data_IF_693495525746
#
_entry.id   IF_693495525746
#
_cell.length_a   1.000
_cell.length_b   1.000
_cell.length_c   1.000
_cell.angle_alpha   90.00
_cell.angle_beta   90.00
_cell.angle_gamma   90.00
#
_symmetry.space_group_name_H-M   'P 1'
#
loop_
_entity.id
_entity.type
_entity.pdbx_description
1 polymer ?
#
# COMPACT_ATOMS: atom_id res chain seq x y z
N UNK A 1 -78.68 -34.66 54.80
CA UNK A 1 -77.98 -32.97 54.75
C UNK A 1 -76.29 -33.78 54.64
N UNK A 2 -75.89 -33.42 53.02
CA UNK A 2 -74.36 -34.21 53.04
C UNK A 2 -73.72 -32.86 52.96
N UNK A 3 -72.68 -32.51 53.98
CA UNK A 3 -71.90 -30.77 53.59
C UNK A 3 -70.47 -31.47 52.60
N UNK A 4 -70.24 -30.97 51.69
CA UNK A 4 -69.10 -31.19 50.72
C UNK A 4 -67.96 -29.93 51.18
N UNK A 5 -66.82 -30.75 51.81
CA UNK A 5 -65.68 -30.11 51.92
C UNK A 5 -64.73 -30.06 51.15
N UNK A 6 -64.58 -28.84 50.37
CA UNK A 6 -63.92 -28.15 48.85
C UNK A 6 -62.28 -28.10 49.90
N UNK A 7 -61.51 -29.41 49.05
CA UNK A 7 -60.12 -29.19 49.57
C UNK A 7 -59.57 -28.08 48.32
N UNK A 8 -58.80 -27.11 48.91
CA UNK A 8 -57.63 -25.98 48.19
C UNK A 8 -56.44 -26.49 47.39
N UNK A 9 -56.22 -27.55 46.61
CA UNK A 9 -54.53 -27.74 46.23
C UNK A 9 -53.88 -26.35 46.51
N UNK A 10 -53.30 -26.38 47.45
CA UNK A 10 -51.76 -25.32 47.13
C UNK A 10 -50.44 -26.03 46.38
N UNK A 11 -50.58 -25.09 45.33
CA UNK A 11 -49.28 -25.31 44.13
C UNK A 11 -48.10 -24.86 44.89
N UNK A 12 -47.42 -26.41 45.12
CA UNK A 12 -45.77 -26.23 45.56
C UNK A 12 -45.29 -26.03 44.42
N UNK A 13 -44.91 -24.28 43.92
CA UNK A 13 -44.11 -23.91 43.10
C UNK A 13 -42.53 -24.64 43.62
N UNK A 14 -42.28 -24.89 42.38
CA UNK A 14 -40.48 -25.77 42.61
C UNK A 14 -39.82 -24.43 42.78
N UNK A 15 -38.80 -24.36 44.17
CA UNK A 15 -38.10 -23.13 44.45
C UNK A 15 -36.51 -23.68 43.25
N UNK A 16 -36.74 -24.64 42.71
CA UNK A 16 -35.49 -24.81 41.87
C UNK A 16 -35.41 -24.18 40.73
N UNK A 17 -36.61 -24.11 39.91
CA UNK A 17 -36.50 -23.29 38.75
C UNK A 17 -36.38 -21.62 39.22
N UNK A 18 -36.53 -21.20 39.77
CA UNK A 18 -36.47 -19.69 39.86
C UNK A 18 -35.02 -19.33 40.12
N UNK A 19 -34.31 -20.18 41.13
CA UNK A 19 -32.96 -20.48 41.40
C UNK A 19 -32.14 -20.36 40.09
N UNK A 20 -32.34 -21.31 39.49
CA UNK A 20 -32.15 -21.94 37.80
C UNK A 20 -31.68 -20.65 36.63
N UNK A 21 -33.26 -19.67 37.44
CA UNK A 21 -33.36 -18.42 36.26
C UNK A 21 -32.55 -17.32 36.73
N UNK A 22 -32.44 -17.36 37.54
CA UNK A 22 -31.96 -16.01 38.72
C UNK A 22 -30.04 -16.23 38.24
N UNK A 23 -30.08 -17.34 38.52
CA UNK A 23 -28.33 -17.75 38.21
C UNK A 23 -28.34 -17.52 36.60
N UNK A 24 -29.01 -17.86 35.17
CA UNK A 24 -28.72 -17.82 34.19
C UNK A 24 -28.90 -16.34 33.82
N UNK A 25 -29.53 -15.47 34.79
CA UNK A 25 -29.72 -13.78 34.39
C UNK A 25 -28.39 -13.39 34.76
N UNK A 26 -27.87 -13.66 36.82
CA UNK A 26 -26.61 -13.50 36.61
C UNK A 26 -25.48 -13.98 35.71
N UNK A 27 -25.71 -14.92 35.55
CA UNK A 27 -24.69 -15.22 34.32
C UNK A 27 -24.69 -14.60 33.17
N UNK A 28 -25.53 -14.21 32.82
CA UNK A 28 -25.79 -13.29 31.45
C UNK A 28 -25.88 -11.77 31.80
N UNK A 29 -26.03 -11.41 33.10
CA UNK A 29 -25.04 -10.18 33.55
C UNK A 29 -23.58 -9.42 33.95
N UNK A 30 -23.18 -11.25 34.43
CA UNK A 30 -22.02 -11.14 34.64
C UNK A 30 -21.15 -11.13 33.35
N UNK A 31 -21.78 -11.56 32.14
CA UNK A 31 -20.87 -11.98 30.75
C UNK A 31 -21.46 -10.42 30.41
N UNK A 32 -22.12 -10.14 30.77
CA UNK A 32 -22.50 -8.36 30.13
C UNK A 32 -21.41 -7.45 30.22
N UNK A 33 -21.18 -7.55 31.73
CA UNK A 33 -20.46 -6.45 32.21
C UNK A 33 -18.87 -6.95 32.38
N UNK A 34 -18.70 -7.90 32.43
CA UNK A 34 -17.37 -8.12 32.07
C UNK A 34 -17.04 -8.40 30.51
N UNK A 35 -18.04 -8.26 29.87
CA UNK A 35 -17.83 -7.50 28.27
C UNK A 35 -17.94 -6.35 27.92
N UNK A 36 -18.64 -5.17 28.75
CA UNK A 36 -18.56 -4.20 29.17
C UNK A 36 -17.37 -3.37 29.78
N UNK A 37 -16.73 -4.27 30.83
CA UNK A 37 -15.62 -3.93 31.52
C UNK A 37 -14.39 -4.49 30.78
N UNK A 38 -14.28 -5.29 29.78
CA UNK A 38 -13.53 -5.73 28.98
C UNK A 38 -13.32 -4.77 27.90
N UNK A 39 -14.22 -4.31 27.44
CA UNK A 39 -14.61 -2.93 26.34
C UNK A 39 -13.67 -1.72 26.86
N UNK A 40 -14.25 -1.35 27.97
CA UNK A 40 -13.40 -0.28 28.67
C UNK A 40 -12.47 -0.50 29.06
N UNK A 41 -11.30 -1.30 28.92
CA UNK A 41 -10.27 -1.89 29.28
C UNK A 41 -9.29 -1.87 28.49
N UNK A 42 -9.65 -2.30 26.95
CA UNK A 42 -9.30 -2.41 25.77
C UNK A 42 -9.15 -0.77 25.64
N UNK A 43 -8.22 -0.28 25.66
CA UNK A 43 -7.60 1.02 25.00
C UNK A 43 -7.88 0.92 23.40
N UNK A 44 -8.99 1.58 23.14
CA UNK A 44 -9.19 2.01 22.43
C UNK A 44 -8.52 3.25 21.22
N UNK A 45 -7.54 2.44 20.59
CA UNK A 45 -6.96 3.83 19.98
C UNK A 45 -7.95 4.85 19.55
N UNK A 46 -7.31 5.77 20.05
CA UNK A 46 -7.94 7.64 19.52
C UNK A 46 -9.10 7.48 18.35
N UNK A 47 -9.81 7.81 18.44
CA UNK A 47 -10.57 8.00 16.90
C UNK A 47 -9.47 8.78 16.09
N UNK A 48 -8.66 9.18 15.96
CA UNK A 48 -7.68 10.68 15.74
C UNK A 48 -6.52 9.38 15.18
N UNK A 49 -5.76 8.68 15.72
CA UNK A 49 -4.89 7.56 15.69
C UNK A 49 -5.07 7.25 14.35
N UNK A 50 -4.06 6.52 13.28
CA UNK A 50 -4.45 5.88 12.24
C UNK A 50 -4.57 4.28 12.77
N UNK A 51 -5.03 3.77 12.14
CA UNK A 51 -4.98 2.03 12.48
C UNK A 51 -3.97 1.54 11.14
N UNK A 52 -2.98 0.94 11.90
CA UNK A 52 -1.96 0.21 10.85
C UNK A 52 -1.78 -1.01 10.99
N UNK A 53 -1.87 -1.72 9.98
CA UNK A 53 -2.26 -3.23 10.24
C UNK A 53 -1.40 -3.75 9.23
N UNK A 54 -0.14 -5.11 9.31
CA UNK A 54 0.74 -5.78 8.23
C UNK A 54 -0.77 -6.85 7.76
N UNK A 55 -0.43 -6.74 6.44
CA UNK A 55 -0.94 -7.41 5.69
C UNK A 55 -0.59 -8.69 4.75
N UNK A 56 0.16 -9.95 5.55
CA UNK A 56 0.77 -10.55 4.83
C UNK A 56 0.17 -11.79 4.00
N UNK A 57 0.41 -11.90 2.33
CA UNK A 57 -0.01 -12.88 1.85
C UNK A 57 1.21 -13.92 1.54
N UNK A 58 0.52 -15.35 1.62
CA UNK A 58 1.35 -16.19 2.08
C UNK A 58 0.39 -17.33 0.92
N UNK A 59 1.95 -18.02 0.49
CA UNK A 59 1.62 -19.41 -0.49
C UNK A 59 1.73 -20.69 0.36
N UNK A 60 0.13 -20.85 1.29
CA UNK A 60 0.15 -22.51 1.86
C UNK A 60 0.32 -23.51 0.62
N UNK A 61 2.31 -24.03 0.99
CA UNK A 61 2.34 -25.63 0.28
C UNK A 61 2.57 -26.18 0.60
N UNK A 62 1.44 -27.12 0.82
CA UNK A 62 1.57 -28.26 1.76
C UNK A 62 2.47 -29.27 2.26
N UNK A 63 3.37 -29.15 2.77
CA UNK A 63 4.42 -30.13 3.16
C UNK A 63 5.38 -29.38 3.31
N UNK A 64 5.51 -28.09 2.80
CA UNK A 64 6.66 -26.93 2.98
C UNK A 64 7.10 -26.88 4.31
N UNK A 65 8.58 -26.83 4.65
CA UNK A 65 9.33 -26.13 5.90
C UNK A 65 8.89 -25.12 6.48
N UNK A 66 9.20 -23.97 5.26
CA UNK A 66 9.12 -22.81 5.19
C UNK A 66 8.40 -22.13 4.48
N UNK A 67 7.39 -21.23 4.41
CA UNK A 67 6.05 -20.55 3.98
C UNK A 67 6.79 -19.20 3.77
N UNK A 68 6.85 -18.68 2.82
CA UNK A 68 7.26 -16.93 2.64
C UNK A 68 6.25 -16.07 2.30
N UNK A 69 6.36 -14.92 2.87
CA UNK A 69 5.63 -13.92 2.34
C UNK A 69 5.57 -13.56 0.84
N UNK A 70 4.57 -13.44 0.33
CA UNK A 70 4.88 -13.28 -1.38
C UNK A 70 4.20 -11.34 -1.22
N UNK A 71 3.40 -11.25 -0.66
CA UNK A 71 2.62 -9.95 -0.72
C UNK A 71 2.28 -9.94 0.64
N UNK A 72 3.07 -8.49 1.01
CA UNK A 72 3.44 -7.61 1.88
C UNK A 72 2.80 -6.18 1.89
N UNK A 73 1.33 -5.65 2.49
CA UNK A 73 1.02 -4.61 2.55
C UNK A 73 0.98 -4.01 3.94
N UNK A 74 1.63 -2.84 4.18
CA UNK A 74 0.91 -1.77 5.40
C UNK A 74 -0.38 -0.99 4.60
N UNK A 75 -1.75 -1.31 5.47
CA UNK A 75 -2.56 -0.58 5.11
C UNK A 75 -2.75 0.21 6.74
N UNK A 76 -2.99 1.52 6.31
CA UNK A 76 -3.04 2.52 7.35
C UNK A 76 -4.75 3.39 7.40
N UNK A 77 -5.53 3.25 8.11
CA UNK A 77 -6.48 3.83 7.77
C UNK A 77 -7.30 4.56 9.20
N UNK A 78 -7.37 5.67 8.58
CA UNK A 78 -7.77 6.98 9.32
C UNK A 78 -9.29 7.78 9.06
N UNK A 79 -10.28 7.66 9.50
CA UNK A 79 -11.78 8.24 9.08
C UNK A 79 -11.96 7.33 8.09
N UNK A 80 -12.33 7.52 7.05
CA UNK A 80 -12.63 7.21 5.79
C UNK A 80 -11.42 7.35 4.63
N UNK A 81 -10.20 7.60 5.02
CA UNK A 81 -8.80 7.75 4.18
C UNK A 81 -8.43 6.41 4.29
N UNK A 82 -7.79 5.51 3.35
CA UNK A 82 -7.35 4.35 3.25
C UNK A 82 -5.75 4.35 2.26
N UNK A 83 -4.74 4.18 2.83
CA UNK A 83 -3.39 3.89 2.64
C UNK A 83 -2.99 2.89 2.63
N UNK A 84 -2.46 2.67 1.33
CA UNK A 84 -1.71 1.32 1.49
C UNK A 84 -0.34 1.43 0.92
N UNK A 85 0.94 0.97 1.71
CA UNK A 85 1.81 0.98 1.20
C UNK A 85 2.12 -0.38 0.97
N UNK A 86 2.69 -0.71 -0.32
CA UNK A 86 3.53 -1.63 -0.50
C UNK A 86 4.58 -2.09 -0.58
N UNK A 87 5.08 -2.78 -0.01
CA UNK A 87 6.28 -3.89 0.23
C UNK A 87 6.98 -4.30 -0.85
N UNK A 88 7.97 -4.41 -1.76
CA UNK A 88 8.22 -5.39 -2.34
C UNK A 88 8.96 -6.52 -1.55
N UNK A 89 8.39 -7.65 -1.91
CA UNK A 89 9.31 -9.36 -1.15
C UNK A 89 10.43 -9.26 -1.11
N UNK A 90 11.31 -8.96 -2.33
CA UNK A 90 12.35 -9.07 -2.06
C UNK A 90 13.41 -8.25 -1.67
N UNK A 91 12.45 -6.72 -0.78
CA UNK A 91 13.93 -5.77 -0.05
C UNK A 91 14.39 -6.56 0.78
N UNK A 92 15.80 -5.56 0.29
CA UNK A 92 16.97 -5.88 1.72
C UNK A 92 16.72 -5.48 3.11
N UNK A 93 16.85 -6.24 3.86
CA UNK A 93 16.18 -5.21 5.21
C UNK A 93 17.27 -5.91 6.36
N UNK A 94 17.23 -5.19 7.48
CA UNK A 94 17.96 -4.99 8.37
C UNK A 94 16.82 -6.29 9.82
N UNK A 95 17.54 -7.21 9.75
CA UNK A 95 16.01 -7.57 11.05
C UNK A 95 16.90 -7.33 12.44
N UNK A 96 16.14 -7.73 13.40
CA UNK A 96 16.03 -7.51 14.94
C UNK A 96 18.09 -8.06 15.61
N UNK A 97 18.19 -9.07 14.90
CA UNK A 97 19.62 -9.93 15.44
C UNK A 97 20.70 -9.34 14.71
N UNK A 98 20.42 -8.02 13.86
CA UNK A 98 21.24 -7.63 12.84
C UNK A 98 21.95 -8.34 11.44
N UNK A 99 21.04 -9.48 11.00
CA UNK A 99 21.06 -9.81 9.86
C UNK A 99 20.68 -9.39 8.71
N UNK A 100 20.89 -9.13 7.53
CA UNK A 100 20.43 -8.73 6.63
C UNK A 100 19.90 -9.71 5.33
N UNK A 101 18.78 -9.37 4.99
CA UNK A 101 17.96 -10.37 4.40
C UNK A 101 16.81 -9.96 3.88
N UNK A 102 16.25 -10.77 3.04
CA UNK A 102 14.87 -10.47 2.49
C UNK A 102 14.17 -10.44 3.31
N UNK A 103 13.20 -9.11 3.22
CA UNK A 103 11.92 -9.16 3.80
C UNK A 103 11.04 -10.22 4.04
N UNK A 104 10.61 -10.84 2.85
CA UNK A 104 9.57 -12.06 2.96
C UNK A 104 10.04 -13.30 3.73
N UNK A 105 11.37 -13.43 3.94
CA UNK A 105 11.86 -14.76 4.79
C UNK A 105 11.53 -14.55 6.17
N UNK A 106 11.35 -13.05 6.57
CA UNK A 106 10.97 -12.52 8.44
C UNK A 106 9.69 -13.77 8.85
N UNK A 107 8.71 -14.30 7.86
CA UNK A 107 7.51 -15.03 7.90
C UNK A 107 7.60 -16.15 8.43
N UNK A 108 9.00 -16.77 7.55
CA UNK A 108 9.09 -17.98 7.43
C UNK A 108 10.28 -18.59 8.67
N UNK A 109 11.49 -17.53 9.18
CA UNK A 109 11.78 -17.54 10.50
C UNK A 109 11.33 -17.47 11.61
N UNK A 110 9.91 -16.78 11.77
CA UNK A 110 9.18 -16.18 13.02
C UNK A 110 8.03 -15.97 13.17
N UNK A 111 7.32 -16.25 11.75
CA UNK A 111 5.98 -16.10 11.26
C UNK A 111 5.12 -14.62 11.17
N UNK A 112 4.04 -14.63 11.24
CA UNK A 112 3.74 -12.83 11.15
C UNK A 112 4.17 -12.29 12.63
N UNK A 113 4.80 -12.47 13.52
CA UNK A 113 5.05 -11.57 14.72
C UNK A 113 6.72 -11.00 14.17
N UNK A 114 7.41 -11.95 13.75
CA UNK A 114 8.59 -11.29 13.35
C UNK A 114 8.98 -10.96 12.19
N UNK A 115 7.92 -11.19 11.16
CA UNK A 115 7.44 -10.47 9.77
C UNK A 115 7.30 -8.69 10.45
N UNK A 116 6.18 -8.34 11.19
CA UNK A 116 5.69 -7.73 11.69
C UNK A 116 6.52 -6.44 12.53
N UNK A 117 7.35 -7.18 13.63
CA UNK A 117 8.47 -6.47 14.06
C UNK A 117 9.89 -6.11 12.83
N UNK A 118 10.00 -6.63 11.72
CA UNK A 118 11.36 -7.03 11.10
C UNK A 118 10.55 -5.10 9.97
N UNK A 119 9.18 -5.51 9.52
CA UNK A 119 8.48 -4.20 8.97
C UNK A 119 8.08 -2.69 9.48
N UNK A 120 8.29 -3.25 11.13
CA UNK A 120 7.81 -1.80 12.02
C UNK A 120 9.37 -1.05 11.94
N UNK A 121 10.67 -2.02 12.42
CA UNK A 121 11.92 -1.74 12.18
C UNK A 121 12.13 -1.16 10.97
N UNK A 122 12.06 -1.54 9.83
CA UNK A 122 12.54 -1.01 8.43
C UNK A 122 11.54 0.23 8.36
N UNK A 123 10.52 0.71 8.69
CA UNK A 123 9.82 1.97 8.34
C UNK A 123 9.61 2.84 9.19
N UNK A 124 10.09 2.12 10.89
CA UNK A 124 10.59 3.45 11.78
C UNK A 124 9.55 3.82 12.57
N UNK A 125 7.86 2.92 12.31
CA UNK A 125 7.12 3.17 12.82
C UNK A 125 6.60 1.96 13.67
N UNK A 126 5.72 2.29 14.64
CA UNK A 126 5.33 1.28 15.55
C UNK A 126 3.49 0.68 14.76
N UNK A 127 3.75 -0.79 14.50
CA UNK A 127 2.96 -1.77 13.88
C UNK A 127 2.17 -2.53 15.19
N UNK A 128 1.51 -2.71 15.54
CA UNK A 128 0.81 -3.33 16.64
C UNK A 128 0.17 -4.52 15.82
N UNK A 129 -0.97 -4.46 15.01
CA UNK A 129 -1.76 -5.59 13.96
C UNK A 129 -0.99 -5.91 12.78
N UNK A 130 -1.58 -7.65 12.83
CA UNK A 130 -1.08 -8.03 11.19
C UNK A 130 -2.63 -8.86 11.30
N UNK A 131 -2.69 -9.23 9.63
CA UNK A 131 -3.66 -10.50 9.34
C UNK A 131 -2.37 -10.77 8.14
N UNK A 132 -2.66 -12.48 8.61
CA UNK A 132 -2.18 -13.47 7.15
C UNK A 132 -3.12 -14.05 6.52
N UNK A 133 -3.28 -13.63 4.92
CA UNK A 133 -3.90 -14.58 4.22
C UNK A 133 -3.34 -15.95 3.21
N UNK A 134 -4.13 -16.94 2.92
CA UNK A 134 -3.58 -17.81 2.43
C UNK A 134 -3.78 -17.69 1.03
N UNK A 135 -4.13 -18.98 0.35
CA UNK A 135 -4.61 -18.70 -1.17
C UNK A 135 -6.03 -19.21 -1.39
N UNK A 136 -6.18 -19.78 -0.45
CA UNK A 136 -7.96 -20.14 -0.32
C UNK A 136 -8.61 -18.98 0.56
N UNK A 137 -7.78 -18.59 1.44
CA UNK A 137 -8.40 -16.99 2.12
C UNK A 137 -8.73 -15.75 1.47
N UNK A 138 -7.69 -15.84 0.12
CA UNK A 138 -7.46 -15.19 -0.69
C UNK A 138 -8.83 -15.40 -2.07
N UNK A 139 -9.15 -16.36 -2.17
CA UNK A 139 -10.29 -16.74 -2.82
C UNK A 139 -11.69 -16.73 -2.34
N UNK A 140 -11.67 -16.70 -1.36
CA UNK A 140 -13.05 -16.61 -0.51
C UNK A 140 -13.11 -15.10 0.11
N UNK A 141 -11.73 -14.43 0.31
CA UNK A 141 -12.39 -12.77 0.11
C UNK A 141 -12.88 -12.19 -1.27
N UNK A 142 -11.80 -12.36 -2.38
CA UNK A 142 -12.71 -11.91 -3.87
C UNK A 142 -14.03 -12.39 -3.42
N UNK A 143 -14.65 -13.86 -3.35
CA UNK A 143 -15.67 -14.25 -4.27
C UNK A 143 -16.78 -13.50 -3.36
N UNK A 144 -16.50 -13.10 -1.69
CA UNK A 144 -17.23 -12.59 -0.88
C UNK A 144 -17.48 -11.08 -1.11
N UNK A 145 -16.92 -10.61 -1.90
CA UNK A 145 -17.16 -8.97 -2.24
C UNK A 145 -17.86 -9.21 -3.47
N UNK A 146 -17.68 -10.04 -3.95
CA UNK A 146 -18.28 -10.35 -5.70
C UNK A 146 -17.68 -10.57 -6.90
N UNK A 147 -16.50 -10.45 -6.35
CA UNK A 147 -15.18 -10.60 -7.64
C UNK A 147 -15.03 -9.25 -7.87
N UNK A 148 -13.36 -9.10 -8.49
CA UNK A 148 -13.14 -7.90 -8.41
C UNK A 148 -13.02 -7.90 -10.32
N UNK A 149 -13.24 -6.61 -10.56
CA UNK A 149 -13.03 -6.03 -12.47
C UNK A 149 -11.70 -5.45 -12.55
N UNK A 150 -10.93 -6.34 -13.56
CA UNK A 150 -9.87 -5.61 -14.19
C UNK A 150 -10.02 -5.41 -15.55
N UNK A 151 -8.60 -4.68 -16.06
CA UNK A 151 -8.54 -4.82 -17.60
C UNK A 151 -7.58 -5.71 -17.61
N UNK A 152 -7.57 -6.68 -18.72
CA UNK A 152 -6.73 -7.54 -19.03
C UNK A 152 -5.80 -7.04 -19.91
N UNK A 153 -4.89 -6.87 -20.56
CA UNK A 153 -3.77 -6.39 -21.37
C UNK A 153 -4.25 -7.94 -22.43
N UNK A 154 -3.88 -8.64 -22.31
CA UNK A 154 -3.55 -9.89 -23.61
C UNK A 154 -3.97 -11.06 -22.53
N UNK A 155 -4.23 -11.89 -23.40
CA UNK A 155 -5.11 -13.06 -22.71
C UNK A 155 -2.95 -13.86 -22.06
N UNK A 156 -3.94 -14.40 -20.48
CA UNK A 156 -3.35 -15.03 -19.80
C UNK A 156 -3.31 -16.42 -19.44
N UNK A 157 -2.74 -17.36 -20.62
CA UNK A 157 -2.70 -18.88 -20.16
C UNK A 157 -1.10 -19.70 -19.83
N UNK A 158 -1.63 -20.82 -18.78
CA UNK A 158 -0.94 -20.94 -18.37
C UNK A 158 -0.94 -22.60 -17.28
N UNK A 159 -0.70 -23.37 -17.66
CA UNK A 159 -0.58 -24.53 -17.09
C UNK A 159 0.53 -25.11 -16.49
N UNK A 160 0.72 -25.69 -14.90
CA UNK A 160 1.41 -26.13 -13.94
C UNK A 160 0.72 -27.19 -13.49
N UNK A 161 1.66 -28.65 -14.15
CA UNK A 161 0.65 -29.64 -13.53
C UNK A 161 1.42 -29.84 -12.25
N UNK A 162 2.27 -30.01 -11.84
CA UNK A 162 3.12 -29.88 -10.28
C UNK A 162 2.25 -29.16 -9.30
N UNK A 163 1.52 -28.09 -9.56
CA UNK A 163 1.04 -27.11 -8.28
C UNK A 163 -0.34 -27.49 -8.72
N UNK A 164 -1.06 -27.92 -9.62
CA UNK A 164 -2.64 -28.23 -9.85
C UNK A 164 -3.20 -26.96 -10.35
N UNK A 165 -2.10 -26.00 -11.08
CA UNK A 165 -2.63 -24.49 -11.46
C UNK A 165 -2.92 -24.57 -13.09
N UNK A 166 -4.36 -24.36 -12.96
CA UNK A 166 -4.70 -23.66 -14.57
C UNK A 166 -5.16 -22.37 -14.57
N UNK A 167 -4.41 -21.27 -15.62
CA UNK A 167 -4.65 -20.24 -15.35
C UNK A 167 -5.13 -20.07 -17.19
N UNK A 168 -6.32 -19.75 -17.20
CA UNK A 168 -7.00 -19.31 -18.60
C UNK A 168 -7.88 -18.08 -18.47
N UNK A 169 -7.21 -16.96 -18.92
CA UNK A 169 -7.92 -15.34 -18.75
C UNK A 169 -7.38 -14.95 -20.07
N UNK A 170 -8.88 -14.31 -20.32
CA UNK A 170 -9.25 -13.75 -21.77
C UNK A 170 -8.42 -12.43 -21.56
N UNK A 171 -8.69 -11.66 -22.38
CA UNK A 171 -8.07 -10.22 -23.12
C UNK A 171 -9.16 -9.76 -22.51
N UNK A 172 -9.57 -8.20 -21.99
CA UNK A 172 -10.51 -7.36 -21.80
C UNK A 172 -10.78 -7.10 -20.45
N UNK A 173 -11.55 -6.20 -20.17
CA UNK A 173 -12.25 -5.76 -19.14
C UNK A 173 -13.18 -7.10 -18.54
N UNK A 174 -13.23 -7.57 -17.31
CA UNK A 174 -13.64 -8.15 -17.45
C UNK A 174 -13.68 -8.55 -15.63
N UNK A 175 -14.71 -9.47 -14.77
CA UNK A 175 -14.66 -9.39 -13.22
C UNK A 175 -14.36 -10.81 -12.90
N UNK A 176 -12.74 -10.74 -12.34
CA UNK A 176 -12.81 -12.38 -11.74
C UNK A 176 -13.25 -12.53 -10.19
N UNK A 177 -13.25 -14.35 -10.55
CA UNK A 177 -13.97 -15.09 -9.33
C UNK A 177 -12.52 -15.05 -8.41
N UNK A 178 -12.05 -15.11 -7.25
CA UNK A 178 -11.58 -15.70 -6.61
C UNK A 178 -10.53 -16.40 -7.08
N UNK A 179 -11.10 -17.49 -7.62
CA UNK A 179 -9.72 -18.38 -8.15
C UNK A 179 -9.17 -18.01 -9.51
N UNK A 180 -9.99 -17.19 -10.02
CA UNK A 180 -9.40 -15.92 -11.38
C UNK A 180 -8.54 -14.93 -11.11
N UNK A 181 -8.74 -14.60 -9.97
CA UNK A 181 -8.04 -13.33 -9.19
C UNK A 181 -6.91 -13.88 -8.83
N UNK A 182 -7.04 -15.25 -8.35
CA UNK A 182 -5.53 -16.03 -7.84
C UNK A 182 -4.62 -16.15 -9.11
N UNK A 183 -5.22 -17.06 -9.95
CA UNK A 183 -4.39 -16.98 -11.54
C UNK A 183 -3.75 -15.52 -11.88
N UNK A 184 -5.04 -14.62 -11.92
CA UNK A 184 -4.31 -13.41 -12.14
C UNK A 184 -2.87 -12.59 -11.60
N UNK A 185 -2.85 -12.87 -10.47
CA UNK A 185 -1.59 -12.16 -9.49
C UNK A 185 -0.59 -13.29 -9.46
N UNK A 186 -0.81 -14.48 -9.50
CA UNK A 186 0.20 -15.65 -10.09
C UNK A 186 0.86 -15.94 -11.21
N UNK A 187 0.17 -15.28 -12.27
CA UNK A 187 0.68 -15.42 -13.39
C UNK A 187 2.14 -15.00 -13.68
N UNK A 188 2.84 -15.19 -14.40
CA UNK A 188 4.51 -14.77 -14.61
C UNK A 188 4.27 -15.20 -16.88
N UNK A 189 4.68 -14.14 -17.12
CA UNK A 189 5.14 -14.28 -18.68
C UNK A 189 6.45 -14.00 -18.87
N UNK A 190 6.64 -15.30 -19.87
CA UNK A 190 8.05 -14.75 -20.50
C UNK A 190 9.02 -13.23 -20.99
N UNK A 191 8.30 -12.09 -21.25
CA UNK A 191 8.79 -11.11 -21.51
C UNK A 191 8.49 -10.31 -20.02
N UNK A 192 7.67 -9.92 -19.45
CA UNK A 192 8.33 -8.92 -18.35
C UNK A 192 8.34 -10.20 -17.09
N UNK A 193 8.60 -10.38 -16.97
CA UNK A 193 8.39 -11.62 -15.88
C UNK A 193 7.90 -11.12 -14.10
N UNK A 194 8.85 -11.17 -13.28
CA UNK A 194 8.76 -10.59 -12.21
C UNK A 194 7.66 -9.53 -11.83
N UNK A 195 8.46 -8.46 -13.15
CA UNK A 195 7.58 -7.49 -12.97
C UNK A 195 6.47 -7.05 -13.48
N UNK A 196 5.79 -7.83 -14.61
CA UNK A 196 4.27 -8.27 -14.57
C UNK A 196 3.68 -8.88 -13.85
N UNK A 197 4.11 -9.50 -12.90
CA UNK A 197 3.75 -9.82 -11.97
C UNK A 197 3.16 -8.81 -10.80
N UNK A 198 3.97 -8.68 -10.17
CA UNK A 198 4.11 -6.84 -9.75
C UNK A 198 3.26 -6.17 -10.15
N UNK A 199 3.16 -5.50 -11.44
CA UNK A 199 2.09 -4.68 -11.82
C UNK A 199 0.70 -5.26 -11.88
N UNK A 200 0.22 -6.71 -12.03
CA UNK A 200 -0.89 -7.34 -11.66
C UNK A 200 -1.33 -7.51 -10.56
N UNK A 201 -0.44 -7.58 -9.13
CA UNK A 201 -0.68 -7.46 -8.24
C UNK A 201 -1.44 -6.49 -7.59
N UNK A 202 -0.62 -5.06 -8.07
CA UNK A 202 -0.93 -3.74 -7.30
C UNK A 202 -2.32 -3.62 -8.54
N UNK A 203 -2.59 -3.89 -9.90
CA UNK A 203 -3.59 -3.78 -10.60
C UNK A 203 -5.01 -4.18 -9.43
N UNK A 204 -4.56 -5.42 -9.18
CA UNK A 204 -5.70 -6.45 -8.87
C UNK A 204 -6.28 -5.68 -7.32
N UNK A 205 -5.38 -5.14 -6.66
CA UNK A 205 -5.04 -4.49 -4.88
C UNK A 205 -6.33 -3.63 -5.19
N UNK A 206 -5.63 -2.20 -6.49
CA UNK A 206 -6.42 -1.33 -6.92
C UNK A 206 -7.69 -1.29 -6.84
N UNK A 207 -7.96 -2.04 -7.80
CA UNK A 207 -9.30 -2.49 -8.18
C UNK A 207 -10.19 -3.17 -6.90
N UNK A 208 -9.82 -4.02 -6.18
CA UNK A 208 -10.24 -4.84 -5.13
C UNK A 208 -10.90 -3.29 -3.95
N UNK A 209 -9.97 -2.65 -3.32
CA UNK A 209 -9.95 -1.56 -2.34
C UNK A 209 -10.85 -0.17 -3.35
N UNK A 210 -10.61 0.05 -4.18
CA UNK A 210 -11.75 1.13 -5.27
C UNK A 210 -12.91 1.22 -5.50
N UNK A 211 -13.12 -0.12 -5.67
CA UNK A 211 -14.46 -0.88 -6.55
C UNK A 211 -14.89 -1.95 -5.39
N UNK A 212 -14.11 -2.87 -5.74
CA UNK A 212 -14.97 -4.00 -4.69
C UNK A 212 -15.29 -3.24 -2.99
N UNK A 213 -14.57 -3.14 -2.25
CA UNK A 213 -14.62 -2.95 -0.59
C UNK A 213 -15.78 -1.69 -0.83
N UNK A 214 -15.90 -0.62 -1.27
CA UNK A 214 -17.01 0.01 -1.45
C UNK A 214 -18.58 -0.16 -1.79
N UNK A 215 -19.03 -1.51 -2.59
CA UNK A 215 -20.10 -2.14 -2.82
C UNK A 215 -20.23 -3.30 -2.14
N UNK A 216 -19.83 -3.56 -0.95
CA UNK A 216 -20.13 -4.45 0.28
C UNK A 216 -21.00 -3.77 1.27
N UNK A 217 -22.58 -4.18 0.63
CA UNK A 217 -23.77 -3.92 1.73
C UNK A 217 -23.54 -4.58 3.24
N UNK A 218 -24.15 -3.53 4.09
CA UNK A 218 -24.01 -4.00 5.91
C UNK A 218 -24.35 -5.31 6.19
N UNK A 219 -25.30 -5.64 5.48
CA UNK A 219 -25.87 -7.39 5.80
C UNK A 219 -24.59 -8.18 5.28
N UNK A 220 -23.99 -8.30 4.43
CA UNK A 220 -22.84 -8.81 3.80
C UNK A 220 -21.46 -8.76 4.99
N UNK A 221 -21.06 -7.00 5.14
CA UNK A 221 -20.27 -7.60 6.08
C UNK A 221 -19.99 -8.36 7.38
N UNK A 222 -21.51 -8.87 7.75
CA UNK A 222 -21.41 -9.98 9.17
C UNK A 222 -20.60 -11.02 8.42
N UNK A 223 -21.19 -11.55 7.33
CA UNK A 223 -20.97 -12.89 6.44
C UNK A 223 -19.38 -12.77 6.41
N UNK A 224 -18.61 -11.57 5.94
CA UNK A 224 -17.65 -11.35 5.65
C UNK A 224 -16.24 -11.20 7.01
N UNK A 225 -16.90 -10.81 7.73
CA UNK A 225 -15.97 -10.75 9.25
C UNK A 225 -16.47 -11.91 9.45
N UNK A 226 -17.20 -13.20 9.67
CA UNK A 226 -17.08 -14.16 10.22
C UNK A 226 -16.14 -15.10 9.59
N UNK A 227 -16.67 -14.89 7.78
CA UNK A 227 -15.89 -15.73 6.75
C UNK A 227 -14.08 -15.54 7.24
N UNK A 228 -13.92 -14.08 7.37
CA UNK A 228 -12.51 -13.91 6.88
C UNK A 228 -12.12 -14.46 8.57
N UNK A 229 -12.70 -14.36 9.86
CA UNK A 229 -11.84 -15.73 11.05
C UNK A 229 -11.74 -16.64 10.89
N UNK A 230 -11.96 -17.36 9.83
CA UNK A 230 -11.47 -18.43 9.58
C UNK A 230 -10.48 -19.00 8.44
N UNK A 231 -10.44 -17.75 7.55
CA UNK A 231 -9.38 -18.03 6.61
C UNK A 231 -8.22 -16.89 6.46
N UNK A 232 -8.42 -15.65 7.75
CA UNK A 232 -7.51 -15.19 8.12
C UNK A 232 -6.83 -14.99 9.58
N UNK A 233 -5.62 -15.82 9.79
CA UNK A 233 -5.11 -15.48 10.96
C UNK A 233 -4.76 -13.88 11.56
N UNK A 234 -4.94 -13.31 12.21
CA UNK A 234 -4.63 -12.02 12.93
C UNK A 234 -4.41 -12.03 14.19
N UNK A 235 -3.81 -11.18 14.90
CA UNK A 235 -4.36 -10.89 16.72
C UNK A 235 -4.85 -9.62 16.48
N UNK A 236 -6.02 -8.87 15.41
CA UNK A 236 -6.67 -7.69 15.60
C UNK A 236 -7.51 -7.81 16.61
N UNK A 237 -7.87 -7.36 17.75
CA UNK A 237 -9.45 -7.78 18.52
C UNK A 237 -10.62 -7.06 17.85
N UNK A 238 -11.27 -8.40 18.28
CA UNK A 238 -12.56 -8.20 17.17
C UNK A 238 -13.55 -6.91 17.32
N UNK A 239 -13.33 -6.57 18.57
CA UNK A 239 -13.76 -4.46 18.59
C UNK A 239 -13.07 -4.00 17.08
N UNK A 240 -11.63 -3.91 17.02
CA UNK A 240 -11.43 -3.38 16.49
C UNK A 240 -11.49 -3.55 14.94
N UNK A 241 -11.60 -4.76 14.85
CA UNK A 241 -11.73 -5.12 13.10
C UNK A 241 -13.40 -5.08 12.89
N UNK A 242 -14.75 -4.95 13.72
CA UNK A 242 -15.83 -4.51 13.49
C UNK A 242 -15.90 -2.70 13.09
N UNK A 243 -15.00 -2.30 14.47
CA UNK A 243 -14.33 -0.93 13.91
C UNK A 243 -13.80 -0.57 12.16
N UNK A 244 -13.03 -1.21 12.13
CA UNK A 244 -12.62 -0.71 10.64
C UNK A 244 -13.69 -0.97 9.59
N UNK A 245 -14.50 -2.28 9.83
CA UNK A 245 -15.60 -2.81 8.92
C UNK A 245 -17.02 -1.32 9.01
N UNK A 246 -17.20 -0.80 9.98
CA UNK A 246 -17.91 0.75 9.82
C UNK A 246 -16.99 1.48 8.94
N UNK A 247 -16.15 1.74 9.32
CA UNK A 247 -14.99 2.89 8.52
C UNK A 247 -15.24 2.80 6.98
N UNK A 248 -14.59 1.09 6.50
CA UNK A 248 -14.60 1.19 5.68
C UNK A 248 -15.68 0.90 4.19
N UNK A 249 -16.87 0.80 4.96
CA UNK A 249 -18.04 0.59 4.65
C UNK A 249 -18.40 2.15 3.51
N UNK A 250 -17.68 3.29 4.19
CA UNK A 250 -17.75 4.79 4.21
C UNK A 250 -16.92 5.22 3.01
N UNK A 251 -16.03 4.04 2.18
CA UNK A 251 -14.89 4.38 1.68
C UNK A 251 -15.78 4.85 0.19
N UNK A 252 -14.48 5.82 0.02
CA UNK A 252 -15.02 5.97 -1.77
C UNK A 252 -13.66 5.48 -2.50
N UNK A 253 -13.76 4.94 -3.44
CA UNK A 253 -12.30 5.06 -4.56
C UNK A 253 -11.37 6.44 -4.51
N UNK A 254 -11.74 7.70 -4.70
CA UNK A 254 -11.02 8.72 -4.38
C UNK A 254 -10.21 8.89 -2.83
N UNK A 255 -10.71 8.47 -1.62
CA UNK A 255 -10.15 7.92 -0.67
C UNK A 255 -9.07 6.95 -0.83
N UNK A 256 -8.82 6.16 -1.47
CA UNK A 256 -7.78 5.02 -1.38
C UNK A 256 -6.72 5.25 -2.03
N UNK A 257 -5.41 5.63 -1.63
CA UNK A 257 -4.00 5.53 -2.23
C UNK A 257 -3.19 4.70 -1.60
N UNK A 258 -2.78 4.24 -2.65
CA UNK A 258 -1.35 2.77 -2.76
C UNK A 258 -0.31 2.93 -3.99
N UNK A 259 0.71 3.17 -2.92
CA UNK A 259 1.97 3.36 -3.33
C UNK A 259 2.60 2.38 -2.98
N UNK A 260 4.40 2.03 -3.85
CA UNK A 260 5.28 1.25 -3.72
C UNK A 260 6.12 1.81 -3.02
N UNK A 261 7.12 1.18 -2.07
CA UNK A 261 8.34 1.59 -1.42
C UNK A 261 8.97 1.07 -2.42
N UNK A 262 9.90 2.08 -3.11
CA UNK A 262 11.12 2.59 -3.75
C UNK A 262 12.23 1.46 -3.84
N UNK A 263 13.05 1.17 -4.44
CA UNK A 263 14.18 0.36 -4.42
C UNK A 263 14.84 0.12 -5.65
N UNK A 264 15.98 -0.22 -6.05
CA UNK A 264 16.22 -0.89 -6.70
C UNK A 264 16.94 -2.11 -7.02
N UNK A 265 16.57 -3.07 -8.15
CA UNK A 265 17.12 -4.40 -8.11
C UNK A 265 18.55 -4.56 -7.94
N UNK A 266 19.41 -5.26 -7.37
CA UNK A 266 20.68 -5.90 -7.09
C UNK A 266 20.76 -6.79 -7.07
N UNK A 267 21.38 -7.63 -8.22
CA UNK A 267 21.77 -9.12 -8.49
C UNK A 267 23.42 -9.24 -8.06
N UNK A 268 23.47 -10.40 -7.56
CA UNK A 268 25.17 -10.42 -6.90
C UNK A 268 25.26 -12.03 -7.25
N UNK A 269 26.70 -12.65 -7.34
CA UNK A 269 26.73 -13.49 -8.00
C UNK A 269 26.12 -14.35 -7.12
N UNK A 270 25.61 -16.23 -7.23
CA UNK A 270 25.66 -16.66 -6.26
C UNK A 270 26.70 -17.06 -4.96
N UNK A 271 26.10 -17.04 -3.72
CA UNK A 271 24.65 -17.82 -3.18
C UNK A 271 24.11 -16.67 -3.27
N UNK A 272 23.96 -14.86 -3.36
CA UNK A 272 23.35 -14.03 -2.62
C UNK A 272 21.85 -14.01 -3.25
N UNK A 273 22.39 -13.62 -5.31
CA UNK A 273 21.28 -13.55 -5.50
C UNK A 273 20.74 -12.23 -5.33
N UNK A 274 19.37 -12.22 -6.04
CA UNK A 274 18.67 -11.05 -6.51
C UNK A 274 17.99 -10.40 -5.25
N UNK A 275 17.86 -9.06 -4.74
CA UNK A 275 17.21 -8.66 -4.19
C UNK A 275 16.97 -7.18 -4.26
N UNK A 276 16.44 -6.25 -3.80
CA UNK A 276 15.90 -4.82 -3.92
C UNK A 276 16.48 -4.06 -2.56
N UNK A 277 17.27 -3.57 -3.15
CA UNK A 277 18.18 -2.25 -2.29
C UNK A 277 17.06 -1.33 -1.75
N UNK A 278 16.48 -1.02 -0.98
CA UNK A 278 15.32 0.16 -0.57
C UNK A 278 16.18 1.44 -0.52
N UNK A 279 15.63 2.81 -1.63
CA UNK A 279 15.81 3.60 -1.84
C UNK A 279 15.30 4.70 -0.45
N UNK A 280 16.17 5.19 1.04
CA UNK A 280 16.01 5.54 1.87
C UNK A 280 15.52 7.03 1.68
N UNK A 281 15.98 7.76 0.71
CA UNK A 281 15.76 9.12 0.73
C UNK A 281 14.26 9.50 -0.31
N UNK A 282 13.76 8.23 -0.97
CA UNK A 282 12.23 8.45 -1.29
C UNK A 282 11.69 7.35 -0.27
N UNK A 283 12.01 6.34 0.34
CA UNK A 283 10.79 6.07 1.11
C UNK A 283 10.49 6.58 2.53
N UNK A 284 11.76 7.60 3.01
CA UNK A 284 11.42 7.96 4.54
C UNK A 284 10.40 9.13 4.44
N UNK A 285 9.83 10.11 3.12
CA UNK A 285 8.77 11.04 2.84
C UNK A 285 7.29 9.60 2.90
N UNK A 286 7.63 9.23 2.15
CA UNK A 286 6.65 8.34 1.49
C UNK A 286 5.93 7.31 3.30
N UNK A 287 6.63 6.72 3.88
CA UNK A 287 5.98 6.68 4.80
C UNK A 287 5.86 7.52 6.18
N UNK A 288 6.12 8.78 5.84
CA UNK A 288 5.88 10.08 6.57
C UNK A 288 4.51 10.19 6.14
N UNK A 289 4.47 10.29 4.67
CA UNK A 289 2.99 10.56 4.03
C UNK A 289 1.82 9.60 4.15
N UNK A 290 2.53 8.51 4.17
CA UNK A 290 1.73 7.16 3.98
C UNK A 290 0.62 6.79 5.44
N UNK A 291 1.74 6.52 6.36
CA UNK A 291 1.50 5.50 7.69
C UNK A 291 1.82 6.37 8.68
N UNK A 292 2.93 7.72 9.20
CA UNK A 292 2.05 8.18 10.15
C UNK A 292 1.63 9.72 9.86
N UNK A 293 0.93 10.03 8.32
CA UNK A 293 -0.30 10.86 7.88
C UNK A 293 0.54 12.29 8.36
N UNK A 294 1.32 12.41 7.95
CA UNK A 294 2.24 13.85 8.07
C UNK A 294 2.11 14.61 6.52
N UNK A 295 1.96 15.85 6.90
CA UNK A 295 1.71 16.46 5.37
C UNK A 295 2.92 16.94 5.09
N UNK A 296 3.82 16.33 4.13
CA UNK A 296 4.88 16.20 3.52
C UNK A 296 4.67 16.00 2.15
N UNK A 297 5.17 16.28 1.09
CA UNK A 297 5.62 16.63 -0.44
C UNK A 297 6.24 15.37 -0.59
N UNK A 298 5.61 14.02 -1.65
CA UNK A 298 6.81 13.36 -2.36
C UNK A 298 7.07 13.75 -3.57
N UNK A 299 8.31 12.98 -4.06
CA UNK A 299 9.05 13.62 -5.34
C UNK A 299 7.27 13.18 -6.71
N UNK A 300 6.64 12.50 -6.86
CA UNK A 300 5.81 12.47 -7.27
C UNK A 300 4.77 13.39 -7.43
N UNK A 301 4.49 13.71 -6.75
CA UNK A 301 3.46 14.99 -6.64
C UNK A 301 4.59 16.16 -6.99
N UNK A 302 5.55 16.51 -7.54
CA UNK A 302 6.82 17.74 -8.27
C UNK A 302 6.57 17.50 -10.19
N UNK A 303 5.24 18.01 -10.73
CA UNK A 303 5.53 18.27 -11.96
C UNK A 303 6.52 18.93 -12.26
N UNK A 304 7.83 18.60 -13.65
CA UNK A 304 8.52 19.30 -14.06
C UNK A 304 8.52 19.36 -15.25
N UNK A 305 8.71 20.60 -16.25
CA UNK A 305 9.10 20.19 -17.43
C UNK A 305 10.80 20.83 -17.71
N UNK A 306 11.39 19.88 -18.20
CA UNK A 306 12.79 19.95 -18.12
C UNK A 306 13.43 20.61 -20.00
N UNK A 307 14.02 21.79 -19.67
CA UNK A 307 13.90 22.66 -20.69
C UNK A 307 16.08 22.47 -20.95
N UNK A 308 16.18 22.02 -22.60
CA UNK A 308 18.22 22.03 -22.42
C UNK A 308 17.98 23.87 -23.20
N UNK A 309 18.73 24.65 -22.32
CA UNK A 309 18.96 25.96 -22.91
C UNK A 309 20.32 26.03 -23.16
N UNK A 310 21.41 24.55 -22.80
CA UNK A 310 22.89 24.70 -22.73
C UNK A 310 23.09 24.53 -24.20
N UNK A 311 22.07 24.00 -25.28
CA UNK A 311 22.33 23.68 -26.45
C UNK A 311 23.41 22.08 -26.33
N UNK A 312 23.32 21.52 -25.30
CA UNK A 312 23.71 20.43 -25.56
C UNK A 312 23.08 19.36 -25.79
N UNK A 313 23.19 18.48 -26.77
CA UNK A 313 22.62 16.99 -27.62
C UNK A 313 22.07 17.08 -26.27
N UNK A 314 20.94 16.09 -26.40
CA UNK A 314 20.09 15.13 -24.99
C UNK A 314 20.06 15.17 -23.74
N UNK A 315 20.89 16.74 -23.37
CA UNK A 315 20.89 17.01 -21.94
C UNK A 315 19.91 17.07 -21.36
N UNK A 316 18.55 17.73 -22.11
CA UNK A 316 17.23 17.38 -21.18
C UNK A 316 16.56 16.38 -21.04
N UNK A 317 17.12 15.31 -22.27
CA UNK A 317 16.61 13.89 -22.07
C UNK A 317 16.88 13.00 -20.79
N UNK A 318 18.44 13.13 -20.90
CA UNK A 318 19.28 12.58 -19.62
C UNK A 318 18.52 13.12 -18.21
N UNK A 319 18.56 14.12 -17.95
CA UNK A 319 18.04 14.81 -16.62
C UNK A 319 16.66 14.52 -16.50
N UNK A 320 15.97 14.71 -17.65
CA UNK A 320 14.29 14.11 -17.49
C UNK A 320 14.39 12.59 -16.88
N UNK A 321 14.86 12.12 -17.92
CA UNK A 321 15.14 10.37 -17.69
C UNK A 321 15.25 10.12 -16.08
N UNK A 322 16.53 10.60 -15.46
CA UNK A 322 17.06 10.72 -13.88
C UNK A 322 16.17 11.38 -13.21
N UNK A 323 15.15 11.89 -13.00
CA UNK A 323 14.17 12.63 -12.44
C UNK A 323 13.32 11.93 -12.38
N UNK A 324 12.44 11.65 -13.65
CA UNK A 324 11.89 10.34 -13.36
C UNK A 324 12.33 9.22 -12.67
N UNK A 325 13.38 9.03 -12.81
CA UNK A 325 14.14 7.14 -11.88
C UNK A 325 14.07 7.87 -10.36
N UNK A 326 14.35 8.58 -10.14
CA UNK A 326 14.08 9.40 -8.74
C UNK A 326 13.28 9.94 -8.26
N UNK A 327 11.86 9.60 -9.10
CA UNK A 327 10.38 9.35 -8.72
C UNK A 327 9.87 10.74 -8.90
N UNK A 328 10.15 11.67 -9.70
CA UNK A 328 9.84 13.30 -9.99
C UNK A 328 8.85 12.65 -11.20
N UNK A 329 7.76 13.54 -11.73
CA UNK A 329 6.58 13.46 -12.73
C UNK A 329 7.09 14.68 -13.64
N UNK A 330 7.77 14.00 -14.73
CA UNK A 330 8.54 14.71 -15.56
C UNK A 330 7.45 14.60 -16.79
N UNK A 331 6.63 15.85 -16.99
CA UNK A 331 5.19 16.25 -17.95
C UNK A 331 6.03 16.69 -19.32
N UNK A 332 7.18 17.04 -19.22
CA UNK A 332 7.61 17.42 -20.76
C UNK A 332 9.30 17.74 -20.96
N UNK A 333 9.73 17.42 -21.72
CA UNK A 333 10.94 17.33 -21.98
C UNK A 333 11.44 18.12 -23.65
N UNK A 334 12.35 19.10 -23.48
CA UNK A 334 12.23 19.61 -24.94
C UNK A 334 13.27 20.65 -24.56
N UNK A 335 13.41 21.93 -25.70
CA UNK A 335 14.21 22.93 -25.53
C UNK A 335 13.73 23.73 -25.07
N UNK A 336 14.09 25.20 -24.50
CA UNK A 336 13.92 26.69 -24.16
C UNK A 336 14.15 27.33 -25.49
N UNK A 337 13.17 28.65 -25.15
CA UNK A 337 13.35 29.25 -26.36
C UNK A 337 14.44 30.01 -26.98
N UNK A 338 15.66 29.63 -26.09
CA UNK A 338 17.21 29.79 -26.81
C UNK A 338 18.17 28.86 -26.22
N UNK A 339 19.23 28.49 -26.99
CA UNK A 339 20.60 27.23 -26.30
C UNK A 339 21.50 27.81 -26.05
N UNK A 340 21.80 29.27 -25.45
CA UNK A 340 22.78 30.14 -25.26
C UNK A 340 22.39 30.25 -23.44
N UNK A 341 21.90 29.99 -22.65
CA UNK A 341 21.72 29.87 -21.33
C UNK A 341 22.65 29.99 -20.64
N UNK A 342 23.60 30.79 -19.72
CA UNK A 342 24.83 31.01 -18.93
C UNK A 342 24.41 29.85 -18.02
N UNK A 343 23.04 30.31 -17.45
CA UNK A 343 23.07 29.75 -16.27
C UNK A 343 21.70 28.74 -15.88
N UNK A 344 21.72 27.84 -15.09
CA UNK A 344 20.39 26.74 -14.92
C UNK A 344 19.71 27.29 -13.89
N UNK A 345 18.21 27.21 -14.23
CA UNK A 345 16.90 28.19 -13.50
C UNK A 345 15.99 26.79 -13.32
N UNK A 346 15.74 26.97 -11.80
CA UNK A 346 14.36 26.13 -11.21
C UNK A 346 13.31 27.47 -11.20
N UNK A 347 12.56 27.75 -12.44
CA UNK A 347 11.61 28.52 -12.34
C UNK A 347 10.16 27.95 -11.19
N UNK A 348 9.79 28.23 -10.04
CA UNK A 348 8.46 28.20 -9.42
C UNK A 348 7.30 28.67 -9.93
N UNK A 349 6.60 27.77 -10.38
CA UNK A 349 5.62 27.93 -10.47
C UNK A 349 4.23 27.58 -9.93
N UNK A 350 4.55 26.58 -8.60
CA UNK A 350 3.47 26.20 -8.17
C UNK A 350 3.37 27.45 -6.77
N UNK A 351 4.42 28.07 -6.50
CA UNK A 351 4.68 28.57 -5.28
C UNK A 351 4.90 28.01 -3.77
N UNK A 352 4.49 26.36 -4.01
CA UNK A 352 4.98 25.91 -2.97
C UNK A 352 6.16 25.51 -2.56
N UNK A 353 6.67 25.81 -1.56
CA UNK A 353 8.62 25.84 -1.36
C UNK A 353 8.78 24.67 -1.01
N UNK A 354 8.26 23.72 -0.68
CA UNK A 354 8.46 22.10 -0.14
C UNK A 354 8.21 21.63 -1.50
N UNK A 355 7.95 21.76 -3.04
CA UNK A 355 7.98 21.03 -3.96
C UNK A 355 9.18 21.36 -4.91
N UNK A 356 9.74 22.90 -4.32
CA UNK A 356 10.90 23.64 -4.90
C UNK A 356 12.02 22.98 -4.05
N UNK A 357 12.16 23.09 -2.77
CA UNK A 357 13.03 22.59 -1.79
C UNK A 357 13.49 21.37 -2.34
N UNK A 358 12.36 20.20 -2.67
CA UNK A 358 12.87 18.75 -3.39
C UNK A 358 13.73 18.58 -4.38
N UNK A 359 13.35 19.17 -5.39
CA UNK A 359 14.14 19.60 -7.05
C UNK A 359 15.29 20.34 -6.11
N UNK A 360 15.36 21.33 -5.78
CA UNK A 360 16.91 22.00 -5.15
C UNK A 360 17.92 20.94 -5.14
N UNK A 361 17.05 20.32 -3.46
CA UNK A 361 17.92 19.16 -2.94
C UNK A 361 18.94 18.37 -3.76
N UNK A 362 18.19 18.40 -5.34
CA UNK A 362 19.12 16.85 -5.94
C UNK A 362 20.28 17.55 -6.14
N UNK A 363 21.31 15.67 -5.83
CA UNK A 363 23.11 16.33 -6.44
C UNK A 363 23.01 17.12 -7.90
N UNK A 364 22.80 18.50 -7.42
CA UNK A 364 23.45 19.52 -8.87
C UNK A 364 24.92 19.56 -8.77
N UNK A 365 26.49 19.16 -9.72
CA UNK A 365 27.18 19.47 -9.41
C UNK A 365 27.21 20.98 -9.56
N UNK A 366 26.36 21.45 -10.52
CA UNK A 366 26.32 23.02 -10.60
C UNK A 366 25.36 23.66 -10.04
N UNK A 367 25.40 25.48 -9.28
CA UNK A 367 24.53 25.78 -8.44
C UNK A 367 23.39 26.13 -9.62
N UNK A 368 22.17 25.98 -9.45
CA UNK A 368 20.98 26.11 -9.90
C UNK A 368 20.11 26.97 -9.19
N UNK A 369 20.11 28.21 -9.94
CA UNK A 369 19.18 29.29 -9.38
C UNK A 369 17.41 29.17 -9.39
N UNK A 370 17.08 29.11 -8.28
CA UNK A 370 15.48 29.12 -8.01
C UNK A 370 15.27 30.33 -7.79
N UNK A 371 13.99 30.66 -9.01
CA UNK A 371 13.69 32.16 -9.71
C UNK A 371 12.02 31.69 -9.29
N UNK A 372 11.33 32.99 -9.61
CA UNK A 372 9.92 32.96 -9.57
C UNK A 372 9.95 33.81 -11.50
N UNK A 373 8.41 33.60 -11.78
CA UNK A 373 8.16 33.84 -13.11
C UNK A 373 8.13 35.24 -13.48
N UNK A 374 7.77 36.59 -12.42
CA UNK A 374 7.93 37.45 -12.45
C UNK A 374 9.27 37.93 -12.12
N UNK A 375 10.42 37.48 -11.92
CA UNK A 375 11.75 38.06 -11.68
C UNK A 375 12.67 37.88 -13.46
N UNK A 376 11.67 36.98 -13.73
CA UNK A 376 12.52 35.91 -15.32
C UNK A 376 11.07 36.22 -16.56
N UNK A 377 10.83 37.37 -16.54
CA UNK A 377 9.51 37.23 -17.44
C UNK A 377 9.54 37.69 -19.07
N UNK A 378 11.22 37.43 -19.36
CA UNK A 378 11.54 37.59 -20.76
C UNK A 378 11.74 36.59 -20.99
N UNK A 379 12.01 35.25 -20.42
CA UNK A 379 12.72 33.87 -20.43
C UNK A 379 10.80 33.38 -20.11
N UNK A 380 10.51 33.43 -19.29
CA UNK A 380 8.28 33.17 -19.69
C UNK A 380 7.73 33.76 -20.97
N UNK A 381 8.09 34.61 -21.56
CA UNK A 381 8.06 35.38 -22.80
C UNK A 381 8.16 34.48 -23.82
N UNK A 382 9.63 34.75 -23.75
CA UNK A 382 10.48 33.12 -25.11
C UNK A 382 9.73 32.34 -25.08
N UNK A 383 9.27 31.27 -23.93
CA UNK A 383 9.18 30.34 -23.80
C UNK A 383 8.13 30.13 -24.17
N UNK A 384 6.71 31.00 -23.78
CA UNK A 384 5.88 30.81 -24.26
C UNK A 384 5.24 31.09 -26.05
N UNK A 385 5.93 31.92 -26.35
CA UNK A 385 6.41 32.30 -27.91
C UNK A 385 6.55 30.53 -28.31
N UNK A 386 7.57 29.92 -27.93
CA UNK A 386 7.61 28.38 -28.16
C UNK A 386 6.46 27.52 -28.29
N UNK A 387 5.36 27.74 -27.53
CA UNK A 387 4.83 27.00 -27.03
C UNK A 387 5.16 26.01 -25.25
N UNK A 388 6.10 26.80 -24.72
CA UNK A 388 5.91 26.35 -23.64
C UNK A 388 5.20 26.64 -22.34
N UNK A 389 4.51 26.57 -21.74
CA UNK A 389 3.48 27.43 -21.04
C UNK A 389 4.10 26.82 -19.29
N UNK A 390 3.88 27.26 -18.56
CA UNK A 390 3.51 26.73 -16.96
C UNK A 390 2.70 26.12 -16.84
N UNK A 391 1.69 25.69 -18.23
CA UNK A 391 0.47 24.89 -17.49
C UNK A 391 1.05 23.69 -17.27
N UNK A 392 0.32 22.96 -16.32
CA UNK A 392 0.32 21.73 -15.65
C UNK A 392 1.98 21.15 -15.12
N UNK A 393 2.34 22.16 -14.67
CA UNK A 393 3.96 21.63 -14.34
C UNK A 393 3.88 22.77 -12.97
N UNK A 394 4.77 22.19 -11.66
CA UNK A 394 4.97 22.78 -10.32
C UNK A 394 6.38 23.86 -10.84
N UNK A 395 7.14 22.87 -11.77
CA UNK A 395 8.69 23.60 -11.63
C UNK A 395 9.08 23.97 -13.12
N UNK A 396 9.86 24.77 -13.77
CA UNK A 396 10.38 24.61 -15.06
C UNK A 396 11.76 24.76 -14.73
N UNK A 397 12.45 23.44 -15.57
CA UNK A 397 14.23 23.39 -15.17
C UNK A 397 14.82 23.49 -16.24
N UNK A 398 15.16 24.92 -16.39
CA UNK A 398 15.90 25.73 -17.58
C UNK A 398 17.67 24.73 -17.05
N UNK A 399 18.14 23.90 -18.14
CA UNK A 399 19.53 23.83 -18.21
C UNK A 399 20.39 24.71 -18.88
N UNK A 400 21.26 25.36 -18.13
CA UNK A 400 22.25 26.21 -18.89
C UNK A 400 23.62 25.55 -18.77
N UNK A 401 24.83 26.52 -19.57
CA UNK A 401 25.89 25.85 -20.02
C UNK A 401 27.10 25.91 -19.06
N UNK A 402 26.15 25.73 -17.84
CA UNK A 402 27.13 25.93 -15.86
C UNK A 402 26.42 24.90 -15.37
N UNK A 403 25.32 23.64 -16.52
CA UNK A 403 24.97 22.65 -15.61
C UNK A 403 25.86 21.21 -16.01
N UNK A 404 26.20 20.53 -14.70
CA UNK A 404 26.64 19.50 -14.99
C UNK A 404 26.38 18.23 -14.22
N UNK A 405 25.42 16.87 -15.01
CA UNK A 405 24.73 16.34 -14.42
C UNK A 405 26.18 15.23 -13.72
N UNK A 406 25.98 15.01 -12.37
CA UNK A 406 26.68 14.11 -11.66
C UNK A 406 26.81 12.45 -12.19
N UNK A 407 27.98 12.15 -13.04
CA UNK A 407 27.65 10.92 -13.27
C UNK A 407 28.07 10.00 -12.35
N UNK A 408 27.40 8.51 -12.50
CA UNK A 408 27.57 7.89 -11.16
C UNK A 408 29.12 7.23 -11.53
N UNK A 409 29.89 7.69 -10.96
CA UNK A 409 31.06 7.10 -10.62
C UNK A 409 30.90 5.79 -11.05
N UNK A 410 30.84 5.30 -12.05
CA UNK A 410 30.50 3.35 -12.08
C UNK A 410 31.90 2.92 -11.45
N UNK A 411 32.14 2.90 -10.56
CA UNK A 411 33.23 1.98 -9.98
C UNK A 411 32.50 0.32 -9.71
N UNK A 412 32.80 -0.30 -11.47
CA UNK A 412 33.20 -1.27 -11.80
C UNK A 412 34.63 -1.66 -11.56
N UNK A 413 34.55 -2.55 -9.99
CA UNK A 413 35.32 -3.48 -9.61
C UNK A 413 35.07 -4.47 -8.64
#
# INVERSE_FOLDING_TARGET
>A
MRFFRRRRRQGRGHPRVASVVVLLVLAVAFSATGYWWYKSRVESPSLEDPLNVVVLGIDRIEGAKAQRSDTILVASLRENDLRVLALPRDLRVKYPDGRVEKINAAYAHGGAELARHVIANFLGVELRYYAVIDYDGFEKLIDLVGGVTVTVPQALKYTDHAQKLTIDIPAGRQKLTGKAALGYVRYRDEKTGDLGRLQRQRQLWEAFLREGLPQISLSRWQEIVSTAQQYVKTNIPPVIIYRWSQRLQGLKPEMVQIKQVPGEPLCKPKPVGCYIEPDPVRTAPLVAKMIKRLEVVTADEVRIKVLNGAGVAGLARRVGERLQHEGFTVVHIGNADRLDYAHSYIIDISGNAQKIQLLRERPWRSPVQVVRPEEVRDIIKGLAAKGVTGQDADALLILGQDFQLQEEDDDGS
#
